data_IF_348820097163
#
_entry.id   IF_348820097163
#
_cell.length_a   1.000
_cell.length_b   1.000
_cell.length_c   1.000
_cell.angle_alpha   90.00
_cell.angle_beta   90.00
_cell.angle_gamma   90.00
#
_symmetry.space_group_name_H-M   'P 1'
#
loop_
_entity.id
_entity.type
_entity.pdbx_description
1 polymer ?
#
# COMPACT_ATOMS: atom_id res chain seq x y z
N UNK A 1 42.91 -42.41 2.19
CA UNK A 1 43.20 -41.13 1.78
C UNK A 1 42.07 -40.37 1.66
N UNK A 2 41.81 -39.51 2.09
CA UNK A 2 40.94 -38.41 2.19
C UNK A 2 41.53 -37.14 1.89
N UNK A 3 41.04 -36.97 0.60
CA UNK A 3 42.09 -35.55 0.25
C UNK A 3 40.98 -34.37 1.35
N UNK A 4 41.65 -33.22 1.89
CA UNK A 4 40.85 -32.01 2.04
C UNK A 4 40.20 -31.33 1.48
N UNK A 5 39.20 -30.84 1.52
CA UNK A 5 38.43 -30.05 1.10
C UNK A 5 38.63 -28.71 1.62
N UNK A 6 39.61 -27.57 0.80
CA UNK A 6 39.67 -26.52 1.08
C UNK A 6 38.70 -25.71 0.89
N UNK A 7 38.19 -25.04 2.18
CA UNK A 7 37.46 -24.02 2.19
C UNK A 7 38.18 -22.92 1.10
N UNK A 8 37.37 -22.47 0.26
CA UNK A 8 37.62 -21.42 -0.66
C UNK A 8 37.20 -19.76 0.45
N UNK A 9 38.00 -19.14 1.39
CA UNK A 9 37.43 -18.04 1.35
C UNK A 9 37.32 -16.96 0.37
N UNK A 10 35.95 -17.25 -0.44
CA UNK A 10 35.46 -16.71 -1.32
C UNK A 10 34.97 -15.21 -0.65
N UNK A 11 35.89 -13.79 -0.52
CA UNK A 11 35.66 -12.60 -0.70
C UNK A 11 34.64 -12.22 -1.13
N UNK A 12 33.13 -12.35 -0.78
CA UNK A 12 32.07 -11.97 -0.88
C UNK A 12 31.81 -10.34 -1.02
N UNK A 13 32.21 -10.06 -2.19
CA UNK A 13 31.77 -8.79 -2.78
C UNK A 13 30.20 -8.30 -2.91
N UNK A 14 29.69 -8.10 -2.06
CA UNK A 14 28.29 -7.75 -1.63
C UNK A 14 27.69 -6.71 -2.45
N UNK A 15 27.19 -7.24 -3.25
CA UNK A 15 26.55 -6.52 -4.68
C UNK A 15 25.07 -6.76 -3.92
N UNK A 16 24.86 -5.66 -3.43
CA UNK A 16 23.29 -5.28 -2.42
C UNK A 16 22.69 -5.36 -3.27
N UNK A 17 21.80 -7.10 -3.19
CA UNK A 17 20.35 -6.82 -4.38
C UNK A 17 19.79 -6.40 -3.76
N UNK A 18 18.83 -5.44 -4.55
CA UNK A 18 17.78 -4.79 -3.86
C UNK A 18 16.27 -5.69 -3.54
N UNK A 19 16.60 -6.59 -3.55
CA UNK A 19 15.78 -7.89 -2.79
C UNK A 19 15.93 -8.00 -1.45
N UNK A 20 17.03 -7.63 -0.75
CA UNK A 20 17.41 -7.51 0.53
C UNK A 20 16.94 -6.29 1.61
N UNK A 21 16.54 -5.68 1.01
CA UNK A 21 15.88 -4.15 1.86
C UNK A 21 14.48 -4.62 2.03
N UNK A 22 14.02 -5.22 3.46
CA UNK A 22 13.02 -5.33 3.43
C UNK A 22 12.14 -3.67 3.29
N UNK A 23 10.55 -4.27 2.98
CA UNK A 23 9.79 -2.98 2.31
C UNK A 23 10.34 -3.28 0.74
N UNK A 24 11.59 -3.92 0.24
CA UNK A 24 11.63 -3.37 -1.42
C UNK A 24 10.69 -4.12 -2.33
N UNK A 25 10.19 -5.29 -2.26
CA UNK A 25 8.91 -5.30 -2.63
C UNK A 25 8.01 -4.94 -2.20
N UNK A 26 7.32 -4.41 -1.82
CA UNK A 26 6.12 -3.95 -1.47
C UNK A 26 5.96 -2.21 -1.95
N UNK A 27 7.45 -1.96 -1.67
CA UNK A 27 7.58 -0.29 -2.33
C UNK A 27 7.28 -0.17 -4.02
N UNK A 28 8.25 -1.60 -4.31
CA UNK A 28 8.02 -1.22 -5.93
C UNK A 28 6.58 -1.91 -6.41
N UNK A 29 6.15 -2.85 -5.81
CA UNK A 29 4.48 -2.90 -6.37
C UNK A 29 3.47 -1.55 -6.43
N UNK A 30 3.69 -0.87 -4.80
CA UNK A 30 3.06 0.23 -5.02
C UNK A 30 3.33 1.57 -5.54
N UNK A 31 4.57 1.64 -5.89
CA UNK A 31 5.14 2.77 -7.20
C UNK A 31 4.53 1.71 -8.72
N UNK A 32 4.85 0.95 -8.96
CA UNK A 32 4.27 0.24 -10.36
C UNK A 32 2.64 0.49 -10.28
N UNK A 33 1.98 0.03 -9.35
CA UNK A 33 0.72 0.76 -9.36
C UNK A 33 0.05 2.08 -9.32
N UNK A 34 0.91 2.87 -8.59
CA UNK A 34 0.52 4.18 -8.48
C UNK A 34 0.38 4.64 -9.76
N UNK A 35 1.81 3.83 -10.68
CA UNK A 35 2.67 4.97 -11.29
C UNK A 35 1.50 4.49 -12.76
N UNK A 36 0.87 2.86 -12.69
CA UNK A 36 -0.10 2.94 -13.94
C UNK A 36 -1.50 3.66 -13.42
N UNK A 37 -2.05 3.88 -12.47
CA UNK A 37 -3.48 4.83 -11.91
C UNK A 37 -2.98 5.85 -12.75
N UNK A 38 -1.78 6.54 -12.31
CA UNK A 38 -1.59 7.97 -12.93
C UNK A 38 -1.96 7.54 -14.43
N UNK A 39 -0.62 7.34 -14.99
CA UNK A 39 -0.46 7.06 -16.65
C UNK A 39 -1.25 6.56 -17.81
N UNK A 40 -2.15 5.44 -17.28
CA UNK A 40 -2.75 4.84 -17.96
C UNK A 40 -4.14 5.70 -18.54
N UNK A 41 -4.63 6.31 -17.40
CA UNK A 41 -5.38 7.20 -18.29
C UNK A 41 -5.05 8.21 -18.75
N UNK A 42 -3.54 8.72 -18.73
CA UNK A 42 -3.61 10.34 -19.15
C UNK A 42 -3.14 9.99 -20.57
N UNK A 43 -2.47 8.41 -20.79
CA UNK A 43 -2.28 7.70 -22.07
C UNK A 43 -3.45 7.63 -23.00
N UNK A 44 -4.59 6.67 -22.43
CA UNK A 44 -5.90 6.93 -23.29
C UNK A 44 -6.38 8.19 -23.86
N UNK A 45 -6.74 9.30 -22.52
CA UNK A 45 -6.82 10.92 -22.82
C UNK A 45 -6.09 11.04 -23.87
N UNK A 46 -5.32 11.19 -24.92
CA UNK A 46 -4.29 11.34 -25.56
C UNK A 46 -3.28 13.12 -25.23
N UNK A 47 -3.66 13.18 -23.58
CA UNK A 47 -2.73 14.26 -23.13
C UNK A 47 -1.47 14.61 -23.07
N UNK A 48 -0.72 14.96 -24.28
CA UNK A 48 0.79 14.99 -24.09
C UNK A 48 0.99 15.89 -23.30
N UNK A 49 -0.07 16.54 -22.21
CA UNK A 49 0.54 17.64 -21.09
C UNK A 49 -0.04 16.44 -19.64
N UNK A 50 1.53 17.03 -19.11
CA UNK A 50 1.19 16.29 -17.73
C UNK A 50 0.16 17.65 -16.56
N UNK A 51 -0.72 17.09 -15.97
CA UNK A 51 -1.65 17.91 -15.03
C UNK A 51 -0.51 19.13 -14.77
N UNK A 52 -0.88 20.53 -14.66
CA UNK A 52 -0.30 21.62 -14.06
C UNK A 52 -1.13 22.32 -13.44
N UNK A 53 -0.63 23.24 -12.61
CA UNK A 53 -1.42 24.22 -11.08
C UNK A 53 -2.15 23.48 -10.43
N UNK A 54 -3.27 23.65 -10.31
CA UNK A 54 -4.71 22.88 -9.13
C UNK A 54 -4.46 21.46 -9.64
N UNK A 55 -4.65 21.22 -11.15
CA UNK A 55 -4.32 19.62 -11.52
C UNK A 55 -3.55 18.85 -10.61
N UNK A 56 -2.23 19.28 -11.11
CA UNK A 56 -1.21 18.30 -10.26
C UNK A 56 -1.57 18.26 -9.09
N UNK A 57 -2.13 19.14 -8.26
CA UNK A 57 -2.34 18.78 -6.49
C UNK A 57 -3.18 17.59 -6.55
N UNK A 58 -4.23 17.62 -7.18
CA UNK A 58 -5.23 16.53 -7.32
C UNK A 58 -4.82 15.04 -7.59
N UNK A 59 -3.97 15.14 -8.80
CA UNK A 59 -3.01 13.77 -8.97
C UNK A 59 -2.58 13.66 -8.47
N UNK A 60 -1.43 14.17 -7.39
CA UNK A 60 -0.26 13.95 -6.59
C UNK A 60 -1.51 12.93 -5.40
N UNK A 61 -2.63 13.87 -5.07
CA UNK A 61 -3.02 13.66 -3.89
C UNK A 61 -3.97 11.88 -4.25
N UNK A 62 -4.11 11.72 -5.50
CA UNK A 62 -4.51 10.51 -5.92
C UNK A 62 -3.42 9.03 -6.24
N UNK A 63 -2.32 9.71 -6.37
CA UNK A 63 -1.11 9.27 -7.14
C UNK A 63 -0.65 8.75 -5.01
N UNK A 64 -0.56 9.64 -4.65
CA UNK A 64 -0.20 9.12 -2.76
C UNK A 64 -0.98 8.42 -2.45
N UNK A 65 -2.79 8.45 -2.61
CA UNK A 65 -3.48 7.42 -1.94
C UNK A 65 -3.43 6.67 -2.24
N UNK A 66 -3.45 5.84 -4.14
CA UNK A 66 -3.08 4.95 -4.61
C UNK A 66 -1.72 3.54 -3.92
N UNK A 67 -1.10 5.20 -3.80
CA UNK A 67 0.48 4.39 -2.89
C UNK A 67 0.34 3.65 -1.80
N UNK A 68 -0.46 4.82 -0.58
CA UNK A 68 -0.67 4.26 0.61
C UNK A 68 -1.26 2.72 0.80
N UNK A 69 -2.61 2.67 -0.29
CA UNK A 69 -3.50 1.70 -0.24
C UNK A 69 -2.34 0.55 -0.68
N UNK A 70 -1.94 0.58 -2.07
CA UNK A 70 -1.29 -0.73 -2.54
C UNK A 70 0.14 -0.84 -1.24
N UNK A 71 0.82 -0.13 -1.03
CA UNK A 71 2.30 -0.34 0.20
C UNK A 71 1.37 -1.31 1.58
N UNK A 72 -0.04 -0.31 2.07
CA UNK A 72 -0.34 -0.88 2.63
C UNK A 72 -0.72 -2.86 2.77
N UNK A 73 -1.90 -3.20 1.42
CA UNK A 73 -2.28 -4.15 1.07
C UNK A 73 -1.34 -5.28 1.01
N UNK A 74 -0.24 -4.93 0.54
CA UNK A 74 1.43 -5.35 0.15
C UNK A 74 1.85 -5.73 1.55
N UNK A 75 1.90 -4.81 2.59
CA UNK A 75 2.81 -5.33 3.72
C UNK A 75 1.53 -6.13 4.48
N UNK A 76 0.66 -5.96 4.37
CA UNK A 76 -0.49 -6.81 4.98
C UNK A 76 -0.65 -8.23 4.84
N UNK A 77 -0.98 -8.57 3.12
CA UNK A 77 -0.42 -9.71 2.69
C UNK A 77 1.10 -10.36 3.28
N UNK A 78 2.34 -9.32 3.24
CA UNK A 78 2.87 -10.09 4.21
C UNK A 78 3.50 -10.47 5.17
N UNK A 79 2.23 -9.64 6.33
CA UNK A 79 1.97 -10.27 8.06
C UNK A 79 1.06 -11.43 7.45
N UNK A 80 0.25 -11.86 6.72
CA UNK A 80 -0.43 -13.22 6.74
C UNK A 80 0.54 -14.51 6.40
N UNK A 81 1.77 -14.08 5.36
CA UNK A 81 2.33 -15.05 4.87
C UNK A 81 3.71 -15.14 5.43
N UNK A 82 4.06 -14.44 6.41
CA UNK A 82 4.87 -14.37 7.48
C UNK A 82 5.45 -15.78 6.89
N UNK A 83 4.87 -17.44 7.66
CA UNK A 83 5.72 -18.49 7.45
C UNK A 83 6.12 -18.79 6.13
N UNK A 84 5.32 -18.73 5.22
CA UNK A 84 5.85 -18.83 4.14
C UNK A 84 6.70 -17.82 3.61
N UNK A 85 7.09 -16.50 3.66
CA UNK A 85 8.23 -15.94 3.55
C UNK A 85 9.71 -16.42 4.03
N UNK A 86 8.96 -16.80 5.04
CA UNK A 86 10.82 -17.53 6.03
C UNK A 86 11.06 -18.62 5.51
N UNK A 87 9.81 -19.69 4.98
CA UNK A 87 10.40 -20.60 4.50
C UNK A 87 11.51 -20.56 3.07
N UNK A 88 10.61 -19.28 2.38
CA UNK A 88 11.05 -19.02 1.22
C UNK A 88 12.32 -18.14 1.25
N UNK A 89 13.33 -17.83 2.69
CA UNK A 89 14.12 -16.82 2.78
C UNK A 89 13.66 -14.98 2.05
N UNK A 90 12.81 -15.22 2.17
CA UNK A 90 12.39 -13.30 1.68
C UNK A 90 12.78 -12.88 3.12
N UNK A 91 12.76 -11.37 3.24
CA UNK A 91 13.02 -10.40 3.57
C UNK A 91 12.01 -9.48 3.45
N UNK A 92 10.65 -9.94 4.37
CA UNK A 92 9.73 -8.64 4.68
C UNK A 92 9.95 -7.78 5.59
N UNK A 93 8.98 -6.50 5.76
CA UNK A 93 8.94 -5.90 6.69
C UNK A 93 8.10 -6.64 8.23
N UNK A 94 7.44 -7.51 7.99
CA UNK A 94 6.98 -8.39 9.26
C UNK A 94 7.63 -9.16 9.74
N UNK A 95 8.77 -9.64 9.15
CA UNK A 95 9.78 -10.64 9.73
C UNK A 95 11.12 -9.81 10.22
N UNK A 96 11.61 -9.00 9.37
CA UNK A 96 12.19 -7.81 10.52
C UNK A 96 11.81 -7.16 11.27
N UNK A 97 10.74 -6.28 11.69
CA UNK A 97 10.42 -5.25 12.66
C UNK A 97 9.07 -6.14 13.01
N UNK A 98 8.85 -7.19 13.08
CA UNK A 98 7.71 -7.97 13.51
C UNK A 98 6.24 -7.50 13.48
N UNK A 99 5.42 -8.40 12.98
CA UNK A 99 4.10 -7.95 13.12
C UNK A 99 3.67 -6.77 13.56
N UNK A 100 3.80 -6.69 14.72
CA UNK A 100 3.56 -5.52 15.52
C UNK A 100 3.69 -4.20 15.63
N UNK A 101 4.97 -4.44 15.46
CA UNK A 101 5.58 -2.62 14.78
C UNK A 101 5.54 -2.36 12.98
N UNK A 102 5.14 -3.31 12.54
CA UNK A 102 4.63 -3.08 10.88
C UNK A 102 3.35 -2.55 11.12
N UNK A 103 2.22 -2.89 11.84
CA UNK A 103 0.96 -2.62 12.35
C UNK A 103 0.97 -1.40 12.40
N UNK A 104 1.82 -0.75 13.44
CA UNK A 104 2.13 0.45 14.48
C UNK A 104 2.81 1.39 13.06
N UNK A 105 3.26 0.99 12.37
CA UNK A 105 3.98 1.42 11.43
C UNK A 105 3.31 2.43 9.93
N UNK A 106 2.39 1.32 9.48
CA UNK A 106 1.20 1.38 8.93
C UNK A 106 0.46 2.42 9.31
N UNK A 107 0.02 2.15 10.68
CA UNK A 107 -1.44 2.90 11.10
C UNK A 107 -0.72 4.46 11.04
N UNK A 108 0.31 4.60 11.81
CA UNK A 108 0.83 5.90 12.01
C UNK A 108 1.04 6.60 10.26
N UNK A 109 1.44 5.43 9.36
CA UNK A 109 1.21 6.41 8.02
C UNK A 109 0.33 6.97 7.51
N UNK A 110 -0.68 6.24 7.83
CA UNK A 110 -2.12 6.51 7.70
C UNK A 110 -3.01 7.66 8.29
N UNK A 111 -2.61 7.78 9.54
CA UNK A 111 -2.73 9.21 10.55
C UNK A 111 -2.11 10.43 9.90
N UNK A 112 -0.96 10.11 9.73
CA UNK A 112 0.08 11.02 8.73
C UNK A 112 -0.86 11.49 7.77
N UNK A 113 -0.69 10.54 6.88
CA UNK A 113 -1.69 11.27 5.79
C UNK A 113 -2.57 11.85 5.56
N UNK A 114 -4.06 11.17 6.90
CA UNK A 114 -5.36 12.45 7.43
C UNK A 114 -4.76 13.30 7.79
N UNK A 115 -3.93 13.71 8.17
CA UNK A 115 -3.26 14.99 9.12
C UNK A 115 -3.13 15.57 7.47
N UNK A 116 -2.33 15.36 6.85
CA UNK A 116 -1.89 15.84 6.06
C UNK A 116 -3.19 16.23 4.71
N UNK A 117 -3.78 15.68 4.61
CA UNK A 117 -4.90 15.49 3.73
C UNK A 117 -5.98 16.38 4.61
N UNK A 118 -6.15 16.45 6.04
CA UNK A 118 -6.92 17.80 6.40
C UNK A 118 -6.73 18.67 6.26
N UNK A 119 -5.26 18.99 6.49
CA UNK A 119 -4.70 20.13 6.79
C UNK A 119 -4.88 20.93 5.61
N UNK A 120 -4.23 20.16 4.22
CA UNK A 120 -4.41 20.58 2.52
C UNK A 120 -5.85 21.51 2.33
N UNK A 121 -6.69 20.21 2.98
CA UNK A 121 -7.75 20.58 2.04
C UNK A 121 -9.39 20.63 2.40
N UNK A 122 -9.01 20.76 4.42
CA UNK A 122 -9.78 20.52 5.10
C UNK A 122 -10.58 18.90 5.12
N UNK A 123 -11.44 19.27 6.56
CA UNK A 123 -12.12 17.83 6.84
C UNK A 123 -13.44 17.70 5.95
N UNK A 124 -13.81 18.74 5.76
CA UNK A 124 -15.28 18.08 4.63
C UNK A 124 -14.67 17.92 3.15
N UNK A 125 -13.83 18.61 2.82
CA UNK A 125 -12.96 18.54 1.35
C UNK A 125 -12.58 16.68 1.21
N UNK A 126 -11.71 15.99 2.73
CA UNK A 126 -10.93 15.07 2.44
C UNK A 126 -11.79 13.41 3.25
N UNK A 127 -12.99 13.59 3.61
CA UNK A 127 -13.90 12.79 3.82
C UNK A 127 -14.00 11.27 3.49
N UNK A 128 -13.62 11.53 2.29
CA UNK A 128 -13.05 10.13 1.18
C UNK A 128 -11.67 9.35 1.91
N UNK A 129 -11.20 10.53 1.53
CA UNK A 129 -9.67 9.76 1.90
C UNK A 129 -9.63 9.86 3.56
N UNK A 130 -10.42 9.90 4.37
CA UNK A 130 -10.49 9.75 5.96
C UNK A 130 -11.29 8.36 5.90
N UNK A 131 -12.30 8.26 5.20
CA UNK A 131 -13.19 7.04 5.32
C UNK A 131 -12.12 5.93 4.72
N UNK A 132 -11.62 6.12 3.72
CA UNK A 132 -10.09 5.10 3.27
C UNK A 132 -9.23 4.66 4.27
N UNK A 133 -8.89 5.81 4.90
CA UNK A 133 -7.61 5.31 6.28
C UNK A 133 -8.10 5.07 7.45
N UNK A 134 -9.44 4.99 7.71
CA UNK A 134 -10.41 4.36 8.62
C UNK A 134 -10.58 3.05 8.04
N UNK A 135 -10.84 2.24 7.06
CA UNK A 135 -11.19 1.17 6.35
C UNK A 135 -9.68 0.63 6.53
N UNK A 136 -8.38 0.78 6.16
CA UNK A 136 -7.33 0.62 6.10
C UNK A 136 -6.93 0.08 7.41
N UNK A 137 -7.16 1.21 8.53
CA UNK A 137 -6.34 0.95 9.79
C UNK A 137 -7.67 -0.56 10.38
N UNK A 138 -8.76 0.02 10.42
CA UNK A 138 -9.49 -1.09 10.86
C UNK A 138 -9.47 -2.61 10.39
N UNK A 139 -8.84 -2.87 9.16
CA UNK A 139 -8.31 -3.83 7.86
C UNK A 139 -7.26 -4.53 8.95
N UNK A 140 -5.80 -3.02 9.21
CA UNK A 140 -4.80 -3.83 9.64
C UNK A 140 -4.78 -4.03 10.85
N UNK A 141 -5.69 -4.19 12.11
CA UNK A 141 -6.04 -4.53 12.92
C UNK A 141 -7.22 -5.55 13.50
N UNK A 142 -7.28 -5.93 11.84
CA UNK A 142 -8.99 -6.81 12.18
C UNK A 142 -8.09 -8.68 12.47
N UNK A 143 -8.74 -9.43 13.23
CA UNK A 143 -8.58 -10.65 13.93
C UNK A 143 -8.72 -11.59 12.45
N UNK A 144 -9.60 -11.21 11.51
CA UNK A 144 -10.03 -12.00 10.24
C UNK A 144 -8.93 -12.08 9.47
N UNK A 145 -7.54 -11.96 9.70
CA UNK A 145 -6.69 -12.16 9.18
C UNK A 145 -5.95 -13.92 9.58
N UNK A 146 -6.96 -14.47 9.71
CA UNK A 146 -6.57 -15.77 10.92
C UNK A 146 -7.23 -16.74 10.50
N UNK A 147 -8.72 -16.67 9.53
CA UNK A 147 -9.52 -17.49 9.50
C UNK A 147 -9.89 -17.99 8.31
N UNK A 148 -9.93 -17.00 7.08
CA UNK A 148 -9.33 -17.87 5.47
C UNK A 148 -8.55 -16.99 4.71
N UNK A 149 -7.77 -17.92 4.24
CA UNK A 149 -7.04 -16.61 3.31
C UNK A 149 -7.08 -16.30 2.13
N UNK A 150 -8.49 -16.87 1.83
CA UNK A 150 -9.48 -16.01 0.61
C UNK A 150 -10.44 -14.83 0.69
N UNK A 151 -11.23 -15.22 1.93
CA UNK A 151 -11.95 -13.89 2.20
C UNK A 151 -10.77 -13.10 2.64
N UNK A 152 -9.59 -13.15 3.52
CA UNK A 152 -8.88 -12.04 3.42
C UNK A 152 -7.97 -11.01 2.13
N UNK A 153 -7.88 -12.01 1.46
CA UNK A 153 -7.30 -11.53 0.09
C UNK A 153 -8.10 -10.57 -0.43
N UNK A 154 -9.42 -11.17 -1.00
CA UNK A 154 -10.86 -10.62 -1.50
C UNK A 154 -11.02 -9.47 -0.31
N UNK A 155 -11.08 -9.15 0.83
CA UNK A 155 -11.53 -7.78 1.56
C UNK A 155 -10.20 -6.89 1.40
N UNK A 156 -9.06 -7.65 1.39
CA UNK A 156 -7.89 -6.47 0.63
C UNK A 156 -7.55 -5.45 -0.80
N UNK A 157 -8.11 -6.89 -1.68
CA UNK A 157 -8.52 -6.20 -3.18
C UNK A 157 -9.86 -5.18 -2.72
N UNK A 158 -10.54 -5.44 -1.87
CA UNK A 158 -11.66 -4.54 -2.22
C UNK A 158 -11.39 -3.28 -1.98
N UNK A 159 -10.33 -2.58 -1.19
CA UNK A 159 -9.85 -1.76 -0.54
C UNK A 159 -9.44 -0.35 -1.67
N UNK A 160 -9.12 -1.08 -2.95
CA UNK A 160 -8.78 -0.71 -4.40
C UNK A 160 -10.24 -0.10 -4.44
N UNK A 161 -10.88 -0.43 -4.46
CA UNK A 161 -12.38 0.34 -5.18
C UNK A 161 -13.11 0.91 -3.64
N UNK A 162 -12.60 0.94 -2.53
CA UNK A 162 -13.10 1.93 -1.63
C UNK A 162 -13.37 3.52 -2.01
N UNK A 163 -12.36 3.70 -2.44
CA UNK A 163 -12.53 5.07 -2.89
C UNK A 163 -13.27 5.45 -3.78
N UNK A 164 -13.71 4.83 -4.35
CA UNK A 164 -14.85 4.98 -5.47
C UNK A 164 -16.28 5.21 -4.53
N UNK A 165 -16.26 3.53 -4.04
CA UNK A 165 -17.62 3.47 -3.38
C UNK A 165 -18.02 4.34 -2.32
N UNK A 166 -16.84 4.78 -1.56
CA UNK A 166 -17.41 6.28 -0.83
C UNK A 166 -17.79 7.02 -1.62
N UNK A 167 -16.89 8.19 -2.52
CA UNK A 167 -17.61 8.95 -3.61
C UNK A 167 -19.04 9.06 -4.12
N UNK A 168 -19.25 7.48 -4.36
CA UNK A 168 -20.88 7.28 -4.92
C UNK A 168 -21.50 7.41 -4.11
N UNK A 169 -21.19 7.28 -2.39
CA UNK A 169 -22.29 6.55 -1.55
C UNK A 169 -22.43 8.40 -0.87
N UNK A 170 -21.31 8.94 -1.05
CA UNK A 170 -21.61 10.44 -0.30
C UNK A 170 -22.32 11.23 -1.75
N UNK A 171 -22.26 10.93 -2.95
CA UNK A 171 -22.97 11.54 -3.83
C UNK A 171 -24.41 11.57 -3.51
N UNK A 172 -24.58 9.99 -3.55
CA UNK A 172 -25.84 9.47 -3.40
C UNK A 172 -27.03 10.02 -1.72
N UNK A 173 -25.91 10.41 -0.61
CA UNK A 173 -26.60 11.06 0.40
C UNK A 173 -26.30 12.51 0.31
N UNK A 174 -26.27 13.03 -0.56
CA UNK A 174 -26.07 13.90 -0.81
C UNK A 174 -26.81 14.66 -1.46
N UNK A 175 -27.97 13.67 -2.92
CA UNK A 175 -28.57 14.47 -3.76
C UNK A 175 -30.04 14.45 -2.92
N UNK A 176 -30.32 15.89 -3.41
CA UNK A 176 -31.77 16.49 -2.73
C UNK A 176 -32.98 15.45 -3.17
N UNK A 177 -33.16 14.19 -4.38
CA UNK A 177 -34.11 13.88 -4.51
C UNK A 177 -34.84 12.63 -2.90
N UNK A 178 -34.36 12.78 -2.12
CA UNK A 178 -34.52 12.24 -0.86
C UNK A 178 -34.75 12.44 0.42
N UNK A 179 -34.99 13.59 0.67
CA UNK A 179 -35.30 14.78 1.42
C UNK A 179 -37.11 14.74 1.58
#
# INVERSE_FOLDING_TARGET
>A
MRLPVLISSRSERTTWRIKELPCSKAFFVAFSTSFMALFAPLAYANSRRLPAGPAWRESAQALTLVFLISFSVENLQDVRDLDSDRAAGTVTLALKLGVRRTKCLLTSLWFLFAAMQVRANGAKSSTVQLLVALTVVSLTWSPVIISSKFFYSLLLESVFASPLLFSLLLDLLSSPSYK
#
